data_IF_915946100703
#
_entry.id   IF_915946100703
#
_cell.length_a   1.000
_cell.length_b   1.000
_cell.length_c   1.000
_cell.angle_alpha   90.00
_cell.angle_beta   90.00
_cell.angle_gamma   90.00
#
_symmetry.space_group_name_H-M   'P 1'
#
loop_
_entity.id
_entity.type
_entity.pdbx_description
1 polymer ?
#
# COMPACT_ATOMS: atom_id res chain seq x y z
N UNK A 1 29.40 -14.20 -0.75
CA UNK A 1 28.71 -14.41 -1.93
C UNK A 1 27.21 -14.53 -1.75
N UNK A 2 26.71 -15.33 -1.17
CA UNK A 2 25.71 -15.75 -0.70
C UNK A 2 24.66 -14.45 0.13
N UNK A 3 25.43 -13.64 1.08
CA UNK A 3 24.92 -12.32 1.85
C UNK A 3 24.25 -11.14 0.81
N UNK A 4 25.45 -10.94 -0.04
CA UNK A 4 25.60 -10.07 -0.90
C UNK A 4 24.54 -10.12 -1.92
N UNK A 5 23.69 -11.72 -2.17
CA UNK A 5 23.09 -11.97 -3.39
C UNK A 5 21.71 -11.71 -2.66
N UNK A 6 21.42 -12.06 -1.57
CA UNK A 6 20.22 -11.04 -0.78
C UNK A 6 19.77 -9.71 -0.55
N UNK A 7 21.03 -9.18 0.02
CA UNK A 7 21.31 -7.92 0.82
C UNK A 7 21.34 -7.12 -0.59
N UNK A 8 21.95 -7.16 -1.41
CA UNK A 8 21.57 -6.11 -2.67
C UNK A 8 20.04 -6.09 -3.08
N UNK A 9 19.03 -7.14 -3.30
CA UNK A 9 17.55 -6.92 -3.91
C UNK A 9 17.23 -6.41 -3.08
N UNK A 10 17.14 -6.66 -1.55
CA UNK A 10 16.85 -5.97 -0.76
C UNK A 10 16.76 -4.66 0.08
N UNK A 11 18.04 -4.07 -0.53
CA UNK A 11 18.87 -2.86 -0.17
C UNK A 11 18.01 -2.40 -1.94
N UNK A 12 17.80 -2.57 -2.88
CA UNK A 12 17.16 -2.06 -3.89
C UNK A 12 15.31 -1.64 -3.77
N UNK A 13 14.88 -2.72 -2.96
CA UNK A 13 13.56 -2.41 -3.13
C UNK A 13 13.49 -1.31 -1.82
N UNK A 14 14.43 -1.56 -0.92
CA UNK A 14 13.88 -0.38 0.19
C UNK A 14 14.28 1.17 -0.47
N UNK A 15 15.10 1.23 -1.52
CA UNK A 15 15.77 2.31 -2.51
C UNK A 15 14.31 2.92 -3.21
N UNK A 16 13.65 2.02 -4.11
CA UNK A 16 12.55 1.55 -4.99
C UNK A 16 11.49 2.54 -4.15
N UNK A 17 11.37 2.06 -3.12
CA UNK A 17 10.28 2.30 -1.62
C UNK A 17 10.13 3.67 -1.47
N UNK A 18 11.28 4.07 -0.86
CA UNK A 18 12.04 5.33 -0.66
C UNK A 18 11.77 6.38 -1.57
N UNK A 19 11.94 5.82 -2.97
CA UNK A 19 11.61 6.52 -4.34
C UNK A 19 10.16 6.70 -4.70
N UNK A 20 9.49 5.76 -4.31
CA UNK A 20 7.88 6.12 -4.63
C UNK A 20 7.27 6.96 -3.45
N UNK A 21 7.67 7.37 -2.28
CA UNK A 21 7.40 8.11 -1.07
C UNK A 21 8.29 9.71 -1.86
N UNK A 22 8.85 9.65 -2.23
CA UNK A 22 9.92 11.02 -3.00
C UNK A 22 8.88 11.64 -3.93
N UNK A 23 8.27 10.57 -4.94
CA UNK A 23 7.70 11.22 -6.29
C UNK A 23 6.82 12.21 -5.72
N UNK A 24 6.05 11.93 -4.75
CA UNK A 24 4.70 12.99 -4.01
C UNK A 24 5.55 13.64 -3.84
N UNK A 25 6.92 14.36 -3.27
CA UNK A 25 7.33 15.62 -2.93
C UNK A 25 8.05 16.22 -3.88
N UNK A 26 8.30 15.48 -5.11
CA UNK A 26 8.58 16.32 -6.22
C UNK A 26 7.68 16.65 -7.38
N UNK A 27 6.58 15.91 -7.58
CA UNK A 27 5.78 16.18 -8.51
C UNK A 27 4.08 16.82 -7.72
N UNK A 28 3.74 17.08 -6.94
CA UNK A 28 2.49 17.28 -5.96
C UNK A 28 2.55 18.48 -6.15
N UNK A 29 3.52 19.01 -5.40
CA UNK A 29 3.66 20.96 -5.31
C UNK A 29 4.37 21.11 -6.62
N UNK A 30 4.42 20.92 -7.28
CA UNK A 30 5.06 21.26 -8.51
C UNK A 30 3.37 21.52 -9.55
N UNK A 31 2.84 20.28 -9.64
CA UNK A 31 1.70 20.01 -10.34
C UNK A 31 0.34 21.26 -9.65
N UNK A 32 0.34 21.26 -8.57
CA UNK A 32 -0.68 22.38 -7.95
C UNK A 32 -0.34 23.67 -8.24
N UNK A 33 0.90 24.28 -8.24
CA UNK A 33 1.42 25.40 -8.79
C UNK A 33 1.00 25.88 -9.98
N UNK A 34 0.21 24.97 -10.63
CA UNK A 34 -0.52 25.17 -12.37
C UNK A 34 -1.87 26.26 -11.78
N UNK A 35 -2.23 25.90 -11.08
CA UNK A 35 -3.51 26.48 -10.99
C UNK A 35 -3.84 27.07 -9.49
N UNK A 36 -3.16 27.18 -8.50
CA UNK A 36 -2.72 27.40 -7.23
C UNK A 36 -1.70 28.31 -7.03
N UNK A 37 -1.39 29.40 -5.77
CA UNK A 37 -0.38 29.42 -5.22
C UNK A 37 0.73 29.08 -4.26
N UNK A 38 1.93 28.85 -4.58
CA UNK A 38 2.71 28.42 -3.98
C UNK A 38 2.83 27.84 -2.40
N UNK A 39 2.51 28.79 -1.89
CA UNK A 39 1.99 28.56 -0.69
C UNK A 39 0.83 27.68 -0.10
N UNK A 40 -0.09 27.88 -0.71
CA UNK A 40 -1.34 26.95 -1.23
C UNK A 40 -1.36 25.64 -1.08
N UNK A 41 0.25 25.48 -2.59
CA UNK A 41 0.23 24.00 -2.75
C UNK A 41 0.75 23.42 -1.71
N UNK A 42 1.73 23.77 -0.93
CA UNK A 42 3.02 23.48 0.40
C UNK A 42 2.07 22.95 0.77
N UNK A 43 1.15 23.81 1.45
CA UNK A 43 -0.57 23.51 2.31
C UNK A 43 -0.84 21.82 2.13
N UNK A 44 -1.35 22.39 1.06
CA UNK A 44 -2.03 21.03 0.18
C UNK A 44 -1.40 19.79 0.18
N UNK A 45 0.05 19.86 -0.05
CA UNK A 45 1.36 18.92 -0.18
C UNK A 45 1.11 18.41 1.61
N UNK A 46 1.32 19.39 2.69
CA UNK A 46 1.36 18.95 3.89
C UNK A 46 0.45 18.45 4.22
N UNK A 47 -1.31 18.81 4.12
CA UNK A 47 -2.07 17.82 4.45
C UNK A 47 -1.88 16.41 3.60
N UNK A 48 -1.82 15.92 2.41
CA UNK A 48 -1.56 14.41 2.12
C UNK A 48 -0.45 14.15 2.71
N UNK A 49 1.09 14.58 3.20
CA UNK A 49 2.29 13.78 3.58
C UNK A 49 2.18 13.66 5.09
N UNK A 50 1.66 14.86 5.81
CA UNK A 50 2.26 15.28 7.20
C UNK A 50 0.75 14.59 7.82
N UNK A 51 -0.45 14.69 7.35
CA UNK A 51 -1.86 13.99 7.97
C UNK A 51 -2.03 12.69 7.56
N UNK A 52 -2.34 12.76 6.04
CA UNK A 52 -3.13 11.47 5.28
C UNK A 52 -2.63 10.28 5.43
N UNK A 53 -1.19 10.30 5.16
CA UNK A 53 -0.01 9.07 4.73
C UNK A 53 0.17 8.52 6.43
N UNK A 54 0.39 9.56 7.13
CA UNK A 54 0.74 9.44 8.60
C UNK A 54 0.01 8.81 9.38
N UNK A 55 -1.54 9.06 9.23
CA UNK A 55 -2.82 7.99 9.82
C UNK A 55 -2.99 6.84 9.14
N UNK A 56 -2.51 6.71 7.61
CA UNK A 56 -2.73 4.72 6.54
C UNK A 56 -1.76 4.59 7.00
N UNK A 57 -0.51 4.64 7.52
CA UNK A 57 0.56 4.30 8.13
C UNK A 57 0.23 3.37 9.32
N UNK A 58 -0.50 4.03 10.25
CA UNK A 58 -1.10 3.33 11.60
C UNK A 58 -1.38 1.11 11.11
N UNK A 59 -2.42 0.86 10.79
CA UNK A 59 -2.49 -0.36 10.19
C UNK A 59 -1.37 -1.01 9.78
N UNK A 60 -0.66 -0.64 8.74
CA UNK A 60 0.72 -0.63 8.01
C UNK A 60 1.41 -1.32 9.20
N UNK A 61 1.32 -0.54 10.33
CA UNK A 61 2.96 -0.94 11.10
C UNK A 61 2.52 -2.35 12.05
N UNK A 62 1.69 -2.29 11.88
CA UNK A 62 0.73 -3.23 12.93
C UNK A 62 1.23 -4.75 11.65
N UNK A 63 0.47 -4.71 10.81
CA UNK A 63 0.83 -6.11 9.91
C UNK A 63 2.31 -6.24 9.69
N UNK A 64 2.90 -5.08 9.44
CA UNK A 64 4.76 -5.55 9.29
C UNK A 64 5.13 -6.37 10.45
N UNK A 65 5.04 -6.29 11.17
CA UNK A 65 5.37 -7.11 12.64
C UNK A 65 5.04 -8.52 12.21
N UNK A 66 3.69 -8.77 11.69
CA UNK A 66 3.71 -10.08 11.29
C UNK A 66 3.97 -10.48 9.86
N UNK A 67 4.28 -9.71 8.95
CA UNK A 67 5.00 -9.35 7.47
C UNK A 67 6.73 -10.15 7.54
N UNK A 68 7.01 -9.27 8.99
CA UNK A 68 8.81 -9.44 8.80
C UNK A 68 8.80 -11.34 9.78
N UNK A 69 8.06 -11.28 10.46
CA UNK A 69 7.90 -12.69 11.49
C UNK A 69 7.92 -13.49 10.35
N UNK A 70 7.54 -13.46 8.93
CA UNK A 70 6.86 -14.66 8.31
C UNK A 70 8.35 -14.97 7.41
N UNK A 71 9.45 -14.33 7.35
CA UNK A 71 10.48 -14.78 6.59
C UNK A 71 11.03 -15.78 6.73
N UNK A 72 11.93 -15.33 8.04
CA UNK A 72 12.74 -16.82 8.64
C UNK A 72 11.67 -17.96 8.75
N UNK A 73 10.44 -18.10 9.14
CA UNK A 73 9.65 -18.90 9.46
C UNK A 73 9.10 -19.91 7.40
N UNK A 74 9.40 -19.09 6.55
CA UNK A 74 9.33 -19.16 5.29
C UNK A 74 10.32 -19.80 4.80
N UNK A 75 11.37 -19.29 4.96
CA UNK A 75 12.88 -19.55 4.76
C UNK A 75 13.28 -21.41 5.53
N UNK A 76 12.58 -20.94 6.50
CA UNK A 76 12.96 -22.66 6.94
C UNK A 76 12.14 -23.59 6.53
N UNK A 77 11.15 -23.53 6.18
CA UNK A 77 10.12 -24.49 5.27
C UNK A 77 10.55 -24.64 3.82
N UNK A 78 10.99 -23.62 3.44
CA UNK A 78 11.45 -23.49 2.04
C UNK A 78 12.85 -24.63 2.20
N UNK A 79 13.45 -24.16 2.88
CA UNK A 79 14.64 -25.09 2.56
C UNK A 79 14.78 -26.41 3.18
N UNK A 80 13.81 -26.78 3.63
CA UNK A 80 13.16 -27.99 4.07
C UNK A 80 12.28 -28.96 2.51
N UNK A 81 11.81 -28.20 2.09
CA UNK A 81 11.24 -29.04 0.85
C UNK A 81 9.35 -28.95 0.65
N UNK A 82 9.63 -28.02 2.42
CA UNK A 82 7.89 -28.57 2.82
C UNK A 82 7.13 -27.64 1.96
N UNK A 83 6.33 -27.51 0.54
CA UNK A 83 6.16 -26.37 -0.09
C UNK A 83 4.46 -26.51 0.71
N UNK A 84 3.71 -27.47 1.47
CA UNK A 84 2.66 -28.19 1.76
C UNK A 84 2.73 -26.48 3.11
N UNK A 85 3.25 -26.30 3.88
CA UNK A 85 3.56 -25.76 5.32
C UNK A 85 3.85 -24.25 4.39
N UNK A 86 5.03 -23.88 3.58
CA UNK A 86 4.82 -22.86 2.78
C UNK A 86 3.57 -22.45 2.18
N UNK A 87 2.64 -22.98 1.51
CA UNK A 87 1.57 -22.67 1.14
C UNK A 87 0.51 -22.15 2.31
N UNK A 88 0.25 -23.09 3.03
CA UNK A 88 -0.58 -23.02 4.19
C UNK A 88 -0.24 -21.29 4.79
N UNK A 89 1.35 -21.20 5.26
CA UNK A 89 1.37 -20.00 6.18
C UNK A 89 1.33 -18.88 5.10
N UNK A 90 1.14 -18.67 3.53
CA UNK A 90 1.29 -17.74 3.28
C UNK A 90 -0.07 -17.28 3.01
N UNK A 91 -1.20 -18.76 2.83
CA UNK A 91 -2.25 -18.45 2.98
C UNK A 91 -3.29 -17.65 3.73
N UNK A 92 -2.43 -18.45 5.14
CA UNK A 92 -2.92 -17.53 6.80
C UNK A 92 -2.76 -16.06 6.54
N UNK A 93 -1.10 -16.09 6.42
CA UNK A 93 -0.93 -14.47 6.50
C UNK A 93 -1.49 -13.25 5.49
N UNK A 94 -1.99 -13.65 4.69
CA UNK A 94 -2.83 -13.08 3.44
C UNK A 94 -4.08 -12.78 4.25
N UNK A 95 -4.59 -13.94 5.04
CA UNK A 95 -5.74 -13.67 5.32
C UNK A 95 -5.74 -12.64 6.49
N UNK A 96 -5.21 -13.19 6.96
CA UNK A 96 -4.59 -12.15 8.39
C UNK A 96 -4.92 -10.48 8.10
N UNK A 97 -3.64 -10.45 7.12
CA UNK A 97 -3.55 -8.81 6.67
C UNK A 97 -4.94 -8.49 5.71
N UNK A 98 -6.01 -9.03 5.40
CA UNK A 98 -7.39 -8.68 4.90
C UNK A 98 -7.85 -8.31 5.89
N UNK A 99 -8.19 -9.58 7.32
CA UNK A 99 -8.81 -8.94 8.66
C UNK A 99 -8.25 -7.91 9.36
N UNK A 100 -7.35 -7.50 8.93
CA UNK A 100 -6.95 -6.48 9.82
C UNK A 100 -7.13 -4.54 8.78
N UNK A 101 -6.76 -5.37 7.16
CA UNK A 101 -6.53 -4.13 6.65
C UNK A 101 -8.07 -3.68 5.76
N UNK A 102 -9.33 -4.68 5.88
CA UNK A 102 -10.92 -4.68 5.48
C UNK A 102 -11.92 -3.53 6.42
N UNK A 103 -11.40 -4.10 7.47
CA UNK A 103 -11.69 -3.40 8.70
C UNK A 103 -11.03 -2.00 9.14
N UNK A 104 -9.98 -1.46 9.36
CA UNK A 104 -9.49 -0.67 9.15
C UNK A 104 -9.79 0.46 8.18
N UNK A 105 -9.65 -0.31 7.20
CA UNK A 105 -10.05 0.37 5.69
C UNK A 105 -11.38 1.02 5.45
N UNK A 106 -12.39 0.04 5.84
CA UNK A 106 -13.70 1.01 5.96
C UNK A 106 -14.35 1.44 6.97
N UNK A 107 -13.39 1.31 8.27
CA UNK A 107 -13.44 2.42 9.41
C UNK A 107 -13.14 3.74 9.81
N UNK A 108 -11.88 3.55 8.67
CA UNK A 108 -11.20 5.03 8.74
C UNK A 108 -12.05 5.80 7.21
N UNK A 109 -12.30 5.04 6.50
CA UNK A 109 -13.35 5.80 5.67
C UNK A 109 -14.77 6.15 5.88
N UNK A 110 -15.37 5.52 6.66
CA UNK A 110 -16.55 6.22 7.39
C UNK A 110 -16.70 7.32 8.53
N UNK A 111 -15.29 7.34 9.20
CA UNK A 111 -15.12 8.04 10.65
C UNK A 111 -14.21 8.78 10.21
N UNK A 112 -14.05 8.97 8.69
CA UNK A 112 -13.06 10.00 7.96
C UNK A 112 -12.58 11.54 8.74
N UNK A 113 -14.02 11.94 8.76
CA UNK A 113 -14.01 13.21 9.14
C UNK A 113 -13.95 12.96 10.93
N UNK A 114 -14.49 12.54 11.74
CA UNK A 114 -14.64 12.70 12.96
C UNK A 114 -12.73 12.03 13.62
N UNK A 115 -12.19 11.26 12.75
CA UNK A 115 -10.65 11.36 13.15
C UNK A 115 -9.60 12.72 12.84
N UNK A 116 -9.97 12.77 11.93
CA UNK A 116 -9.46 14.47 11.62
C UNK A 116 -9.82 15.53 12.73
N UNK A 117 -10.98 15.89 12.83
CA UNK A 117 -11.56 16.39 13.26
C UNK A 117 -11.16 16.05 15.35
N UNK A 118 -10.92 15.21 15.95
CA UNK A 118 -10.35 14.65 17.00
C UNK A 118 -8.90 14.96 17.17
N UNK A 119 -7.85 14.42 15.65
CA UNK A 119 -6.97 14.60 15.78
C UNK A 119 -5.83 15.90 15.22
N UNK A 120 -6.68 16.50 14.44
CA UNK A 120 -6.59 18.10 14.14
C UNK A 120 -7.52 18.71 14.42
N UNK A 121 -7.98 19.13 15.60
CA UNK A 121 -9.08 19.93 16.31
C UNK A 121 -9.11 21.75 14.72
N UNK A 122 -7.98 21.64 14.97
CA UNK A 122 -7.89 23.52 14.36
C UNK A 122 -7.51 23.17 13.06
N UNK A 123 -7.45 21.92 12.48
CA UNK A 123 -6.71 21.78 10.85
C UNK A 123 -7.41 20.50 10.03
N UNK A 124 -8.55 20.31 10.46
CA UNK A 124 -9.80 19.14 9.94
C UNK A 124 -9.62 18.70 8.33
N UNK A 125 -9.05 19.65 7.34
CA UNK A 125 -9.16 19.56 6.21
C UNK A 125 -8.56 18.59 5.70
N UNK A 126 -8.74 17.95 4.62
CA UNK A 126 -8.34 16.65 4.12
C UNK A 126 -9.26 15.71 3.50
N UNK A 127 -10.19 15.76 4.51
CA UNK A 127 -11.26 14.45 4.24
C UNK A 127 -11.22 13.54 3.45
N UNK A 128 -11.96 13.94 1.69
CA UNK A 128 -11.77 13.29 0.61
C UNK A 128 -10.60 12.63 0.28
N UNK A 129 -9.44 13.53 0.67
CA UNK A 129 -8.03 13.22 0.06
C UNK A 129 -7.29 11.52 1.52
N UNK A 130 -7.89 11.67 2.46
CA UNK A 130 -7.78 11.19 3.32
C UNK A 130 -8.67 9.55 2.94
N UNK A 131 -9.82 9.67 2.42
CA UNK A 131 -10.67 8.84 1.90
C UNK A 131 -10.14 7.64 0.80
N UNK A 132 -10.00 8.70 -0.15
CA UNK A 132 -8.73 8.07 -1.26
C UNK A 132 -8.31 7.27 -0.69
N UNK A 133 -7.22 7.96 0.04
CA UNK A 133 -5.91 7.33 0.40
C UNK A 133 -6.12 5.92 1.52
N UNK A 134 -7.43 6.22 2.25
CA UNK A 134 -7.55 4.35 2.95
C UNK A 134 -8.13 3.12 1.89
N UNK A 135 -8.40 3.69 0.64
CA UNK A 135 -8.65 2.83 0.01
C UNK A 135 -7.05 1.87 -0.61
N UNK A 136 -6.00 2.38 -0.66
CA UNK A 136 -4.85 2.13 -0.67
C UNK A 136 -4.34 1.31 0.65
N UNK A 137 -4.74 0.98 1.73
CA UNK A 137 -4.69 0.29 3.18
C UNK A 137 -4.47 -1.08 3.01
N UNK A 138 -6.05 -1.83 1.83
CA UNK A 138 -5.96 -3.16 1.95
C UNK A 138 -4.86 -3.87 0.68
N UNK A 139 -4.15 -3.05 -0.05
CA UNK A 139 -3.53 -3.28 -1.47
C UNK A 139 -2.05 -3.53 -0.53
N UNK A 140 -2.06 -2.35 0.02
CA UNK A 140 -0.51 -2.34 0.87
C UNK A 140 -0.67 -3.15 2.11
N UNK A 141 -1.18 -3.88 2.88
CA UNK A 141 -1.39 -4.90 3.89
C UNK A 141 -1.20 -6.37 2.77
N UNK A 142 -1.20 -6.55 2.36
CA UNK A 142 -1.26 -7.52 1.25
C UNK A 142 0.25 -7.59 0.87
N UNK A 143 0.45 -6.65 0.06
CA UNK A 143 1.51 -6.48 -0.47
C UNK A 143 3.13 -6.52 0.11
N UNK A 144 2.65 -5.79 1.67
CA UNK A 144 3.55 -6.14 2.36
C UNK A 144 4.47 -7.51 3.05
N UNK A 145 2.83 -8.17 3.31
CA UNK A 145 2.97 -9.61 3.15
C UNK A 145 3.38 -11.20 2.52
N UNK A 146 2.82 -10.11 1.07
CA UNK A 146 2.73 -11.25 -0.40
C UNK A 146 4.64 -10.96 -0.49
N UNK A 147 4.78 -9.58 -0.32
CA UNK A 147 6.28 -9.90 -0.72
C UNK A 147 7.67 -9.91 0.26
N UNK A 148 7.10 -10.22 1.66
CA UNK A 148 7.85 -11.24 2.96
C UNK A 148 7.78 -12.56 2.43
N UNK A 149 6.77 -12.87 1.43
CA UNK A 149 6.72 -14.54 1.41
C UNK A 149 7.94 -14.90 0.16
N UNK A 150 7.80 -13.90 -0.99
CA UNK A 150 8.43 -13.87 -1.70
C UNK A 150 10.08 -13.54 -1.79
N UNK A 151 10.56 -13.02 -0.58
CA UNK A 151 11.72 -13.02 0.65
C UNK A 151 12.10 -13.91 1.12
N UNK A 152 11.24 -14.73 1.26
CA UNK A 152 11.18 -15.82 2.14
C UNK A 152 11.19 -17.08 1.26
N UNK A 153 11.09 -17.26 -0.04
CA UNK A 153 10.92 -18.13 -0.82
C UNK A 153 11.97 -17.90 -1.58
N UNK A 154 12.90 -17.01 -1.41
CA UNK A 154 14.68 -16.70 -2.43
C UNK A 154 14.00 -15.72 -3.47
N UNK A 155 12.87 -15.20 -3.89
CA UNK A 155 12.21 -14.61 -5.28
C UNK A 155 12.75 -12.74 -4.69
N UNK A 156 13.92 -12.55 -3.93
CA UNK A 156 13.98 -11.14 -3.31
C UNK A 156 13.95 -9.96 -4.46
N UNK A 157 14.36 -10.47 -5.96
CA UNK A 157 14.04 -9.11 -6.39
C UNK A 157 12.72 -8.78 -6.89
N UNK A 158 11.50 -9.93 -7.02
CA UNK A 158 10.55 -9.80 -7.40
C UNK A 158 9.87 -8.80 -6.86
N UNK A 159 9.60 -8.50 -5.65
CA UNK A 159 9.00 -6.76 -4.83
C UNK A 159 10.19 -5.55 -5.31
N UNK A 160 11.71 -5.56 -5.43
CA UNK A 160 11.80 -4.42 -6.40
C UNK A 160 11.21 -3.80 -7.18
N UNK A 161 11.40 -5.08 -8.22
CA UNK A 161 10.82 -4.77 -10.03
C UNK A 161 9.52 -4.01 -10.27
N UNK A 162 8.70 -5.06 -8.94
CA UNK A 162 7.30 -5.01 -8.87
C UNK A 162 6.91 -3.04 -8.43
N UNK A 163 7.83 -2.54 -7.25
CA UNK A 163 8.11 -1.27 -6.80
C UNK A 163 8.98 -0.33 -8.19
N UNK A 164 9.30 -0.62 -8.71
CA UNK A 164 9.56 -0.12 -9.90
C UNK A 164 9.00 0.13 -11.41
N UNK A 165 8.00 -0.65 -11.28
CA UNK A 165 6.94 -0.56 -11.73
C UNK A 165 6.26 0.20 -11.47
N UNK A 166 5.44 0.05 -10.83
CA UNK A 166 4.41 0.96 -9.44
C UNK A 166 4.94 2.43 -9.39
N UNK A 167 6.38 2.29 -8.96
CA UNK A 167 6.90 4.02 -9.37
C UNK A 167 6.96 4.30 -10.35
N UNK A 168 7.15 3.63 -11.14
CA UNK A 168 6.99 4.57 -12.74
C UNK A 168 5.51 5.32 -13.25
N UNK A 169 4.16 4.04 -13.06
CA UNK A 169 3.20 4.42 -13.33
C UNK A 169 2.94 5.36 -12.02
N UNK A 170 3.11 5.39 -11.13
CA UNK A 170 2.44 6.70 -10.04
C UNK A 170 2.98 7.99 -10.42
N UNK A 171 4.32 8.05 -10.90
CA UNK A 171 5.01 9.18 -11.71
C UNK A 171 4.07 9.72 -12.54
N UNK A 172 3.96 8.79 -14.22
CA UNK A 172 3.34 9.55 -14.82
C UNK A 172 1.75 9.65 -14.39
N UNK A 173 0.93 9.44 -14.16
CA UNK A 173 -0.05 9.44 -13.02
C UNK A 173 -0.20 10.92 -12.27
N UNK A 174 0.44 10.71 -11.58
CA UNK A 174 0.85 12.51 -10.51
C UNK A 174 0.92 13.45 -11.99
N UNK A 175 1.67 13.17 -12.59
CA UNK A 175 2.46 14.45 -13.89
C UNK A 175 0.72 14.44 -14.73
N UNK A 176 0.01 13.19 -14.81
CA UNK A 176 -1.16 13.29 -15.68
C UNK A 176 -2.65 14.15 -14.59
N UNK A 177 -2.83 13.73 -13.34
CA UNK A 177 -3.77 14.01 -12.58
C UNK A 177 -3.85 15.34 -11.87
N UNK A 178 -2.76 15.34 -10.63
CA UNK A 178 -2.04 16.61 -9.80
C UNK A 178 -2.37 18.01 -10.46
N UNK A 179 -1.87 18.44 -12.43
CA UNK A 179 -1.77 19.62 -12.54
C UNK A 179 -3.88 19.85 -12.85
N UNK A 180 -4.64 19.03 -12.87
CA UNK A 180 -5.40 19.26 -12.86
C UNK A 180 -6.50 19.71 -11.75
N UNK A 181 -7.05 20.63 -11.56
CA UNK A 181 -7.94 21.56 -10.82
C UNK A 181 -8.85 20.54 -10.57
N UNK A 182 -9.46 20.37 -9.58
CA UNK A 182 -10.41 19.73 -8.66
C UNK A 182 -11.37 20.44 -8.46
N UNK A 183 -11.77 21.60 -8.86
CA UNK A 183 -13.25 22.32 -9.58
C UNK A 183 -12.95 21.98 -10.70
N UNK A 184 -12.47 20.98 -11.64
CA UNK A 184 -12.44 20.63 -12.98
C UNK A 184 -12.69 19.15 -13.08
N UNK A 185 -11.96 18.81 -11.77
CA UNK A 185 -12.09 17.11 -12.20
C UNK A 185 -11.62 16.54 -10.21
N UNK A 186 -12.69 15.83 -10.06
CA UNK A 186 -12.66 15.23 -8.37
C UNK A 186 -11.18 14.94 -8.17
N UNK A 187 -10.86 14.21 -9.06
CA UNK A 187 -10.00 13.24 -8.77
C UNK A 187 -8.77 13.93 -9.14
N UNK A 188 -8.70 15.35 -9.32
CA UNK A 188 -7.32 16.14 -9.50
C UNK A 188 -6.46 16.59 -8.13
N UNK A 189 -5.63 17.36 -7.92
CA UNK A 189 -4.62 18.22 -7.34
C UNK A 189 -4.03 16.50 -6.25
N UNK A 190 -4.27 16.82 -4.92
CA UNK A 190 -3.67 16.38 -4.10
C UNK A 190 -4.77 15.40 -3.87
N UNK A 191 -5.81 14.78 -4.68
CA UNK A 191 -6.57 13.66 -4.64
C UNK A 191 -6.28 12.95 -5.72
N UNK A 192 -5.78 13.31 -6.82
CA UNK A 192 -5.07 12.56 -8.10
C UNK A 192 -3.82 11.73 -7.35
N UNK A 193 -2.99 12.79 -6.57
CA UNK A 193 -1.68 12.27 -6.08
C UNK A 193 -2.17 10.45 -4.84
N UNK A 194 -3.57 11.28 -4.51
CA UNK A 194 -3.63 10.03 -3.51
C UNK A 194 -4.31 8.70 -4.04
N UNK A 195 -4.81 8.89 -5.01
CA UNK A 195 -5.36 7.08 -5.79
C UNK A 195 -3.91 7.17 -7.12
N UNK A 196 -3.16 8.48 -7.28
CA UNK A 196 -2.23 7.26 -7.97
C UNK A 196 -1.14 6.51 -6.92
N UNK A 197 -0.83 6.77 -5.67
CA UNK A 197 -0.22 5.79 -4.85
C UNK A 197 -1.28 4.67 -4.43
N UNK A 198 -2.24 4.68 -4.26
CA UNK A 198 -3.56 3.23 -4.63
C UNK A 198 -3.22 2.11 -5.67
N UNK A 199 -3.38 3.35 -6.86
CA UNK A 199 -2.90 2.60 -8.16
C UNK A 199 -1.66 1.88 -7.84
N UNK A 200 -0.81 2.49 -7.35
CA UNK A 200 0.68 1.63 -7.75
C UNK A 200 0.94 0.61 -6.59
N UNK A 201 0.60 0.65 -5.21
CA UNK A 201 -0.09 -0.51 -4.68
C UNK A 201 -0.79 -1.04 -5.08
N UNK A 202 -1.90 -1.30 -6.00
CA UNK A 202 -2.54 -2.67 -6.38
C UNK A 202 -2.30 -2.98 -7.76
N UNK A 203 -0.90 -2.04 -8.37
CA UNK A 203 -0.23 -2.78 -9.59
C UNK A 203 1.08 -3.79 -9.12
N UNK A 204 1.63 -3.36 -7.44
CA UNK A 204 2.75 -4.06 -7.10
C UNK A 204 2.06 -5.29 -6.71
N UNK A 205 1.02 -5.22 -5.98
CA UNK A 205 0.37 -6.26 -5.35
C UNK A 205 0.15 -7.43 -6.82
N UNK A 206 -0.18 -6.59 -7.74
CA UNK A 206 -1.26 -7.59 -8.58
C UNK A 206 0.38 -8.76 -9.82
N UNK A 207 1.27 -7.41 -9.84
CA UNK A 207 3.15 -8.35 -10.24
C UNK A 207 3.07 -9.14 -9.22
N UNK A 208 3.47 -9.13 -7.98
CA UNK A 208 3.79 -9.98 -6.67
C UNK A 208 2.68 -11.26 -6.50
N UNK A 209 1.47 -11.21 -6.88
CA UNK A 209 0.53 -11.96 -6.33
C UNK A 209 0.98 -13.01 -7.89
N UNK A 210 1.19 -12.54 -9.15
CA UNK A 210 0.96 -13.49 -10.19
C UNK A 210 2.44 -14.38 -10.02
N UNK A 211 3.62 -13.59 -9.68
CA UNK A 211 4.74 -14.26 -9.37
C UNK A 211 4.63 -15.53 -8.53
N UNK A 212 3.54 -15.29 -7.48
CA UNK A 212 3.73 -16.33 -5.97
C UNK A 212 2.86 -17.14 -6.28
N UNK A 213 1.67 -16.68 -7.46
CA UNK A 213 0.70 -17.67 -7.62
C UNK A 213 1.44 -18.73 -8.78
N UNK A 214 2.54 -18.18 -9.54
CA UNK A 214 3.29 -18.98 -10.56
C UNK A 214 4.06 -19.98 -9.73
N UNK A 215 4.64 -19.45 -8.97
CA UNK A 215 5.86 -20.04 -7.83
C UNK A 215 5.13 -21.47 -7.54
N UNK A 216 4.40 -21.46 -6.83
CA UNK A 216 3.37 -22.10 -5.33
C UNK A 216 1.87 -22.94 -5.74
N UNK A 217 1.56 -22.54 -7.47
CA UNK A 217 0.59 -23.23 -7.87
C UNK A 217 -0.64 -22.63 -6.66
N UNK A 218 -0.96 -21.77 -5.85
CA UNK A 218 -1.52 -21.21 -5.23
C UNK A 218 -2.86 -21.28 -5.59
N UNK A 219 -3.81 -22.11 -4.94
CA UNK A 219 -5.40 -21.69 -4.83
C UNK A 219 -6.10 -21.00 -4.26
N UNK A 220 -6.66 -19.99 -4.14
CA UNK A 220 -7.30 -19.02 -3.47
C UNK A 220 -9.23 -19.10 -3.07
N UNK A 221 -9.67 -19.82 -1.83
CA UNK A 221 -10.91 -19.80 -1.73
C UNK A 221 -11.85 -18.57 -1.68
N UNK A 222 -12.21 -18.34 -2.64
CA UNK A 222 -13.10 -16.93 -2.38
C UNK A 222 -14.28 -16.86 -1.63
N UNK A 223 -14.19 -17.47 -0.96
CA UNK A 223 -15.30 -17.99 -0.21
C UNK A 223 -14.38 -17.48 1.12
N UNK A 224 -13.55 -17.79 1.66
CA UNK A 224 -13.10 -17.34 2.45
C UNK A 224 -12.16 -16.24 2.90
N UNK A 225 -11.62 -15.76 1.56
CA UNK A 225 -10.82 -14.89 1.34
C UNK A 225 -11.08 -13.36 0.89
N UNK A 226 -12.34 -13.37 0.37
CA UNK A 226 -13.22 -12.29 -0.28
C UNK A 226 -14.60 -11.99 0.99
N UNK A 227 -15.46 -12.94 0.30
CA UNK A 227 -16.79 -13.02 0.97
C UNK A 227 -17.28 -12.91 2.44
N UNK A 228 -16.29 -13.87 3.27
CA UNK A 228 -16.42 -13.96 4.66
C UNK A 228 -16.37 -12.38 5.25
N UNK A 229 -14.62 -12.23 5.05
CA UNK A 229 -14.64 -10.99 5.72
C UNK A 229 -15.19 -9.54 4.97
N UNK A 230 -15.43 -9.41 4.08
CA UNK A 230 -16.83 -8.29 3.48
C UNK A 230 -17.88 -8.14 4.17
N UNK A 231 -18.81 -10.01 4.46
CA UNK A 231 -19.45 -9.88 5.55
C UNK A 231 -19.92 -8.75 6.57
N UNK A 232 -18.40 -9.54 7.13
CA UNK A 232 -17.94 -8.72 8.29
C UNK A 232 -17.48 -7.68 8.43
N UNK A 233 -17.01 -6.84 7.56
CA UNK A 233 -17.10 -5.72 7.52
C UNK A 233 -18.38 -4.81 7.13
N UNK A 234 -19.25 -5.48 6.61
CA UNK A 234 -20.21 -4.59 6.37
C UNK A 234 -21.03 -5.02 7.33
N UNK A 235 -21.45 -5.90 8.03
CA UNK A 235 -21.77 -5.67 9.57
C UNK A 235 -21.53 -4.93 10.80
N UNK A 236 -20.13 -4.81 10.83
CA UNK A 236 -19.49 -3.33 11.16
C UNK A 236 -20.23 -2.15 10.85
N UNK A 237 -20.02 -1.82 9.95
CA UNK A 237 -20.41 -0.46 9.10
C UNK A 237 -22.15 0.11 9.57
N UNK A 238 -23.15 -1.10 9.93
CA UNK A 238 -24.16 -0.88 10.23
C UNK A 238 -24.49 -0.81 11.77
#
# INVERSE_FOLDING_TARGET
>A
KEIASVSFPMSLSSIFGALNRNIDSMTVVRGLKNFMSEEAAKIQYGILSGKVETLVTIPMSFNMAFATALVPAMSKATAKGDIKTVEKRIKFSILVSILIGLPCMVGMILYAKQILLLLFPNAASGEFIYQISCLGIIFILIEQTVGAALHGIGKVFIPAIALAIGGIIKLILNLSLVPINNEIFLLGGTAGAALSSVICHAVVLTIELLVLKKQLKLKFEKRKFIIKPLIAVLTMAI
#
